data_IF_884486155615
#
_entry.id   IF_884486155615
#
_cell.length_a   1.000
_cell.length_b   1.000
_cell.length_c   1.000
_cell.angle_alpha   90.00
_cell.angle_beta   90.00
_cell.angle_gamma   90.00
#
_symmetry.space_group_name_H-M   'P 1'
#
loop_
_entity.id
_entity.type
_entity.pdbx_description
1 polymer ?
#
# COMPACT_ATOMS: atom_id res chain seq x y z
N UNK A 1 1.14 5.06 12.03
CA UNK A 1 1.75 3.42 12.74
C UNK A 1 0.81 3.20 13.50
N UNK A 2 0.79 2.05 14.06
CA UNK A 2 -0.50 1.21 15.27
C UNK A 2 0.66 0.63 16.28
N UNK A 3 0.26 0.92 17.51
CA UNK A 3 0.68 0.12 18.37
C UNK A 3 0.69 -0.73 18.60
N UNK A 4 1.54 -1.77 19.23
CA UNK A 4 1.38 -3.62 19.85
C UNK A 4 1.58 -3.89 20.87
N UNK A 5 1.06 -4.72 21.75
CA UNK A 5 1.08 -5.45 22.87
C UNK A 5 2.59 -5.58 23.42
N UNK A 6 3.16 -5.72 23.00
CA UNK A 6 4.96 -6.03 22.89
C UNK A 6 5.83 -4.65 22.63
N UNK A 7 5.15 -3.35 23.00
CA UNK A 7 5.91 -1.75 22.96
C UNK A 7 6.65 -1.60 22.03
N UNK A 8 6.31 -2.28 20.63
CA UNK A 8 6.87 -2.16 19.77
C UNK A 8 5.62 -0.99 18.68
N UNK A 9 5.95 -0.20 17.50
CA UNK A 9 4.99 0.22 16.44
C UNK A 9 4.81 -0.23 15.19
N UNK A 10 3.65 -0.63 14.79
CA UNK A 10 3.82 -1.40 13.48
C UNK A 10 3.93 -0.07 12.32
N UNK A 11 4.51 -0.30 10.95
CA UNK A 11 4.42 0.33 10.37
C UNK A 11 3.86 0.74 9.18
N UNK A 12 2.84 1.14 8.73
CA UNK A 12 2.28 1.39 7.33
C UNK A 12 2.08 2.36 6.16
N UNK A 13 2.01 1.92 5.19
CA UNK A 13 1.64 3.28 4.14
C UNK A 13 0.23 3.15 4.21
N UNK A 14 -0.04 4.57 4.34
CA UNK A 14 -1.56 5.36 4.45
C UNK A 14 -1.55 5.99 2.95
N UNK A 15 -2.95 5.65 2.05
CA UNK A 15 -3.15 6.48 0.78
C UNK A 15 -4.28 6.92 0.97
N UNK A 16 -4.13 7.90 0.60
CA UNK A 16 -4.84 9.70 0.49
C UNK A 16 -4.92 10.11 -0.85
N UNK A 17 -6.44 9.91 -1.48
CA UNK A 17 -7.36 9.14 -1.79
C UNK A 17 -7.25 7.53 -1.45
N UNK A 18 -8.00 6.96 -0.73
CA UNK A 18 -7.49 5.50 -1.23
C UNK A 18 -7.35 4.91 -2.49
N UNK A 19 -7.60 3.75 -2.46
CA UNK A 19 -7.30 2.72 -4.08
C UNK A 19 -7.78 2.00 -3.75
N UNK A 20 -8.68 1.12 -5.13
CA UNK A 20 -9.07 -0.21 -5.34
C UNK A 20 -8.01 -1.08 -5.47
N UNK A 21 -8.12 -2.21 -4.94
CA UNK A 21 -7.55 -3.70 -5.88
C UNK A 21 -8.24 -4.10 -6.93
N UNK A 22 -7.04 -3.86 -7.83
CA UNK A 22 -7.81 -4.22 -9.67
C UNK A 22 -8.90 -6.09 -9.00
N UNK A 23 -8.16 -6.73 -7.93
CA UNK A 23 -8.56 -7.90 -8.24
C UNK A 23 -9.72 -8.34 -7.27
N UNK A 24 -9.94 -7.77 -6.28
CA UNK A 24 -11.07 -7.52 -4.88
C UNK A 24 -11.55 -6.32 -4.92
N UNK A 25 -11.20 -5.65 -6.01
CA UNK A 25 -12.32 -4.33 -5.84
C UNK A 25 -12.42 -3.88 -4.13
N UNK A 26 -11.49 -4.17 -3.20
CA UNK A 26 -11.80 -3.53 -1.83
C UNK A 26 -11.25 -2.34 -1.64
N UNK A 27 -11.57 -1.40 -1.11
CA UNK A 27 -10.95 -0.12 -1.13
C UNK A 27 -9.96 0.12 0.31
N UNK A 28 -8.04 0.26 -0.29
CA UNK A 28 -7.76 -0.04 0.21
C UNK A 28 -6.86 1.93 0.89
N UNK A 29 -6.82 1.97 2.21
CA UNK A 29 -6.24 2.89 2.22
C UNK A 29 -4.81 3.05 3.05
N UNK A 30 -4.53 1.71 3.43
CA UNK A 30 -4.05 1.40 4.69
C UNK A 30 -3.44 -0.34 4.04
N UNK A 31 -1.59 0.01 4.00
CA UNK A 31 -0.86 -1.61 3.65
C UNK A 31 -0.32 -1.56 5.09
N UNK A 32 0.09 -2.60 5.25
CA UNK A 32 1.06 -2.93 6.56
C UNK A 32 2.03 -2.88 5.97
N UNK A 33 3.43 -2.35 6.38
CA UNK A 33 4.89 -2.88 5.72
C UNK A 33 5.32 -4.06 6.20
N UNK A 34 5.22 -4.73 7.22
CA UNK A 34 5.35 -5.83 8.30
C UNK A 34 6.70 -5.57 8.72
N UNK A 35 7.15 -4.38 9.20
CA UNK A 35 8.28 -3.56 9.85
C UNK A 35 7.23 -2.99 11.04
N UNK A 36 8.69 -3.21 11.98
CA UNK A 36 8.49 -2.85 13.80
C UNK A 36 9.30 -1.83 13.92
N UNK A 37 9.04 -0.70 14.69
CA UNK A 37 9.94 -0.12 15.52
C UNK A 37 9.51 0.25 17.07
N UNK A 38 10.38 -0.01 17.94
CA UNK A 38 10.28 0.36 19.28
C UNK A 38 9.36 1.52 19.64
N UNK A 39 8.57 1.37 19.91
CA UNK A 39 7.53 2.26 20.69
C UNK A 39 8.13 3.55 21.58
N UNK A 40 9.38 3.48 22.54
CA UNK A 40 9.57 3.94 23.35
C UNK A 40 11.36 3.09 23.24
N UNK A 41 12.43 3.99 22.48
CA UNK A 41 13.60 3.44 22.39
C UNK A 41 14.32 3.98 23.36
N UNK A 42 14.99 3.21 24.41
CA UNK A 42 15.56 3.78 25.56
C UNK A 42 17.08 3.54 25.21
N UNK A 43 17.94 2.80 24.78
CA UNK A 43 18.91 1.98 24.32
C UNK A 43 19.28 2.83 22.66
N UNK A 44 20.91 3.32 23.00
CA UNK A 44 21.61 3.48 21.27
C UNK A 44 21.40 2.94 20.40
N UNK A 45 21.59 1.31 20.59
CA UNK A 45 20.91 0.39 20.04
C UNK A 45 19.57 0.51 19.11
N UNK A 46 18.38 0.92 20.11
CA UNK A 46 17.21 0.35 19.74
C UNK A 46 16.74 1.80 19.37
N UNK A 47 17.56 3.11 19.69
CA UNK A 47 17.44 4.35 18.34
C UNK A 47 18.02 3.72 16.87
N UNK A 48 19.43 3.62 16.85
CA UNK A 48 19.87 3.19 15.52
C UNK A 48 18.69 1.45 14.68
N UNK A 49 18.41 1.12 15.80
CA UNK A 49 17.49 0.57 15.15
C UNK A 49 15.91 0.68 14.31
N UNK A 50 15.65 1.85 15.03
CA UNK A 50 14.02 2.85 14.88
C UNK A 50 14.62 3.48 13.46
N UNK A 51 16.05 3.99 13.39
CA UNK A 51 16.83 5.21 12.45
C UNK A 51 16.62 4.20 10.57
N UNK A 52 17.07 2.61 10.88
CA UNK A 52 17.46 2.13 10.12
C UNK A 52 16.06 1.39 9.63
N UNK A 53 15.04 1.19 9.98
CA UNK A 53 13.88 0.45 10.00
C UNK A 53 12.92 1.64 9.45
N UNK A 54 13.00 2.87 9.89
CA UNK A 54 12.37 4.00 9.32
C UNK A 54 13.22 4.14 7.72
N UNK A 55 14.61 4.60 7.84
CA UNK A 55 15.20 4.88 6.32
C UNK A 55 14.89 3.95 5.54
N UNK A 56 14.18 1.88 6.00
CA UNK A 56 14.06 1.21 5.21
C UNK A 56 12.35 1.69 4.61
N UNK A 57 11.40 2.24 5.66
CA UNK A 57 10.09 2.32 5.49
C UNK A 57 9.96 3.85 4.30
N UNK A 58 11.12 4.16 4.40
CA UNK A 58 10.73 5.49 3.54
C UNK A 58 11.17 5.25 2.45
N UNK A 59 11.94 4.78 1.95
CA UNK A 59 12.60 3.70 0.64
C UNK A 59 11.24 2.96 0.05
N UNK A 60 10.78 2.59 0.63
CA UNK A 60 9.28 1.91 0.10
C UNK A 60 8.55 2.96 0.07
N UNK A 61 8.34 3.53 0.65
CA UNK A 61 7.22 4.79 -0.08
C UNK A 61 7.80 5.57 -0.71
N UNK A 62 8.87 6.06 -1.19
CA UNK A 62 9.27 6.60 -2.38
C UNK A 62 9.52 5.55 -3.39
N UNK A 63 9.66 4.45 -3.12
CA UNK A 63 9.28 3.34 -4.53
C UNK A 63 7.79 3.42 -5.11
N UNK A 64 6.75 3.52 -4.02
CA UNK A 64 5.34 3.44 -4.17
C UNK A 64 4.80 5.09 -4.83
N UNK A 65 5.56 5.45 -4.44
CA UNK A 65 5.38 7.06 -4.68
C UNK A 65 5.55 6.86 -6.31
N UNK A 66 6.83 6.96 -6.83
CA UNK A 66 6.84 6.74 -8.10
C UNK A 66 6.17 5.88 -9.06
N UNK A 67 6.03 5.01 -8.37
CA UNK A 67 4.86 4.07 -9.27
C UNK A 67 3.40 4.23 -9.47
N UNK A 68 2.92 5.20 -8.34
CA UNK A 68 1.81 6.16 -8.26
C UNK A 68 1.59 7.22 -9.48
N UNK A 69 2.90 7.81 -9.14
CA UNK A 69 3.14 8.75 -10.34
C UNK A 69 3.51 8.30 -11.92
N UNK A 70 3.85 7.20 -12.16
CA UNK A 70 3.89 6.41 -13.24
C UNK A 70 2.87 5.72 -14.03
N UNK A 71 1.70 6.01 -13.31
CA UNK A 71 -0.15 5.62 -13.67
C UNK A 71 0.27 3.62 -13.55
N UNK A 72 1.42 3.16 -13.09
CA UNK A 72 1.45 1.80 -12.99
C UNK A 72 0.42 1.52 -11.76
N UNK A 73 -0.16 2.51 -10.18
CA UNK A 73 -1.38 2.13 -10.19
C UNK A 73 -2.51 2.49 -11.39
N UNK A 74 -3.37 1.60 -11.43
CA UNK A 74 -4.80 1.86 -12.43
C UNK A 74 -5.33 3.00 -12.21
N UNK A 75 -5.26 3.70 -11.04
CA UNK A 75 -6.22 5.31 -10.96
C UNK A 75 -6.48 6.19 -12.22
N UNK A 76 -5.15 6.29 -12.42
CA UNK A 76 -5.16 7.58 -13.72
C UNK A 76 -4.44 7.04 -15.13
N UNK A 77 -4.50 5.86 -15.54
CA UNK A 77 -4.08 5.09 -16.74
C UNK A 77 -5.21 5.41 -17.53
N UNK A 78 -4.58 6.46 -18.63
CA UNK A 78 -5.55 7.45 -19.76
C UNK A 78 -5.77 6.55 -20.73
N UNK A 79 -5.13 5.30 -20.69
CA UNK A 79 -5.59 4.67 -21.83
C UNK A 79 -6.27 3.61 -21.67
N UNK A 80 -7.23 3.38 -20.25
CA UNK A 80 -8.26 3.10 -19.87
C UNK A 80 -9.06 3.57 -20.07
N UNK A 81 -9.41 4.74 -20.53
CA UNK A 81 -10.39 5.65 -21.10
C UNK A 81 -11.27 5.20 -22.70
N UNK A 82 -10.10 4.54 -23.31
CA UNK A 82 -10.32 4.03 -24.66
C UNK A 82 -10.65 2.50 -24.28
N UNK A 83 -10.93 1.50 -23.34
CA UNK A 83 -11.26 0.60 -23.26
C UNK A 83 -13.10 0.34 -23.38
N UNK A 84 -13.41 -0.83 -24.22
CA UNK A 84 -14.96 -0.57 -24.46
C UNK A 84 -15.28 -1.12 -23.14
N UNK A 85 -16.28 -0.19 -22.48
CA UNK A 85 -17.08 -0.49 -21.43
C UNK A 85 -17.74 -1.96 -21.40
N UNK A 86 -18.22 -1.94 -22.36
CA UNK A 86 -19.53 -3.40 -22.40
C UNK A 86 -17.82 -4.66 -22.55
N UNK A 87 -17.58 -4.73 -22.90
CA UNK A 87 -16.09 -5.73 -22.88
C UNK A 87 -15.35 -5.97 -21.69
N UNK A 88 -15.32 -4.78 -20.64
CA UNK A 88 -14.96 -4.74 -19.08
C UNK A 88 -16.32 -5.40 -18.08
N UNK A 89 -17.52 -4.85 -18.65
CA UNK A 89 -18.18 -5.49 -17.57
C UNK A 89 -18.56 -7.19 -18.16
N UNK A 90 -18.33 -7.43 -19.42
CA UNK A 90 -18.48 -9.35 -19.95
C UNK A 90 -17.28 -9.66 -18.94
N UNK A 91 -16.06 -9.30 -18.80
CA UNK A 91 -15.30 -9.79 -18.61
C UNK A 91 -15.58 -10.16 -16.71
N UNK A 92 -15.86 -8.70 -16.18
CA UNK A 92 -15.91 -9.28 -15.03
C UNK A 92 -17.10 -9.99 -14.41
N UNK A 93 -18.35 -10.15 -15.11
CA UNK A 93 -19.25 -10.80 -15.24
C UNK A 93 -18.52 -12.63 -15.16
N UNK A 94 -18.11 -12.46 -16.29
CA UNK A 94 -17.47 -14.10 -16.57
C UNK A 94 -16.38 -14.70 -15.01
N UNK A 95 -15.68 -13.52 -14.67
CA UNK A 95 -14.62 -13.83 -14.00
C UNK A 95 -15.56 -14.13 -12.33
N UNK A 96 -16.79 -13.57 -12.21
CA UNK A 96 -17.40 -13.69 -10.70
C UNK A 96 -18.53 -14.88 -10.55
N UNK A 97 -18.78 -14.83 -12.56
CA UNK A 97 -19.67 -16.07 -12.14
C UNK A 97 -18.87 -17.54 -12.65
N UNK A 98 -17.90 -17.95 -12.56
CA UNK A 98 -17.33 -19.23 -13.31
C UNK A 98 -16.58 -19.43 -11.61
N UNK A 99 -16.42 -19.07 -10.41
CA UNK A 99 -17.02 -19.54 -9.26
C UNK A 99 -18.25 -20.22 -8.76
#
# INVERSE_FOLDING_TARGET
>A
MRDRRNGTKSLFLDFWPGYRNPETMELIRRRSLGMYIYANPISTQQKKYNEAILAKAEAIRCKVFIEVINEKYDFFNQDRLKEDFLAYFKNIVNRNFAK
#
